data_IF_045338443878
#
_entry.id   IF_045338443878
#
_cell.length_a   1.000
_cell.length_b   1.000
_cell.length_c   1.000
_cell.angle_alpha   90.00
_cell.angle_beta   90.00
_cell.angle_gamma   90.00
#
_symmetry.space_group_name_H-M   'P 1'
#
loop_
_entity.id
_entity.type
_entity.pdbx_description
1 polymer ?
#
# COMPACT_ATOMS: atom_id res chain seq x y z
N UNK A 1 7.92 -24.00 -5.20
CA UNK A 1 8.05 -23.28 -4.07
C UNK A 1 6.73 -22.34 -3.91
N UNK A 2 5.89 -22.75 -3.11
CA UNK A 2 5.07 -21.35 -3.01
C UNK A 2 5.61 -19.95 -2.65
N UNK A 3 5.30 -18.78 -3.33
CA UNK A 3 5.94 -17.34 -3.26
C UNK A 3 4.69 -16.32 -2.51
N UNK A 4 5.02 -15.87 -0.99
CA UNK A 4 3.94 -14.93 -0.51
C UNK A 4 4.36 -13.64 -1.10
N UNK A 5 3.40 -12.66 -1.34
CA UNK A 5 3.29 -11.13 -1.61
C UNK A 5 2.69 -10.69 -0.43
N UNK A 6 3.52 -10.33 0.05
CA UNK A 6 2.50 -8.97 1.22
C UNK A 6 1.80 -7.99 0.62
N UNK A 7 0.64 -7.39 1.18
CA UNK A 7 0.17 -6.18 0.37
C UNK A 7 -0.44 -5.54 1.88
N UNK A 8 0.11 -3.99 1.74
CA UNK A 8 -0.07 -3.00 2.26
C UNK A 8 -1.58 -2.26 1.95
N UNK A 9 -3.00 -2.28 2.64
CA UNK A 9 -3.96 -1.24 1.69
C UNK A 9 -4.17 -0.30 2.50
N UNK A 10 -3.99 0.63 1.53
CA UNK A 10 -3.97 2.05 2.45
C UNK A 10 -5.29 2.65 2.41
N UNK A 11 -6.43 3.46 3.30
CA UNK A 11 -7.32 4.18 2.98
C UNK A 11 -7.36 5.07 4.03
N UNK A 12 -7.53 6.25 3.54
CA UNK A 12 -7.72 7.82 4.31
C UNK A 12 -5.97 7.72 5.23
N UNK A 13 -5.22 7.71 4.65
CA UNK A 13 -3.23 7.57 5.40
C UNK A 13 -3.33 6.01 6.20
N UNK A 14 -4.59 5.67 6.53
CA UNK A 14 -4.14 4.26 7.77
C UNK A 14 -4.27 2.85 7.00
N UNK A 15 -3.67 2.18 7.74
CA UNK A 15 -3.19 0.21 6.91
C UNK A 15 -4.58 -0.16 7.47
N UNK A 16 -5.88 -0.19 6.31
CA UNK A 16 -7.04 -0.92 6.41
C UNK A 16 -7.02 -2.31 5.60
N UNK A 17 -7.69 -3.24 6.41
CA UNK A 17 -8.28 -4.52 5.14
C UNK A 17 -10.01 -3.99 5.20
N UNK A 18 -10.40 -3.95 3.92
CA UNK A 18 -11.66 -4.01 3.95
C UNK A 18 -12.47 -5.87 3.30
N UNK A 19 -13.61 -5.57 2.99
CA UNK A 19 -14.38 -7.01 3.05
C UNK A 19 -15.27 -6.53 1.33
N UNK A 20 -14.57 -7.49 0.43
CA UNK A 20 -15.27 -7.27 -0.67
C UNK A 20 -14.35 -6.73 -1.21
N UNK A 21 -13.22 -6.87 -2.12
CA UNK A 21 -12.30 -6.18 -2.99
C UNK A 21 -12.90 -4.68 -4.05
N UNK A 22 -13.63 -4.70 -3.80
CA UNK A 22 -14.38 -3.51 -4.47
C UNK A 22 -14.85 -2.02 -3.98
N UNK A 23 -14.14 -0.50 -3.65
CA UNK A 23 -14.58 0.52 -2.86
C UNK A 23 -16.06 0.94 -4.50
N UNK A 24 -16.90 0.86 -3.24
CA UNK A 24 -18.08 0.93 -3.41
C UNK A 24 -18.35 2.51 -3.40
N UNK A 25 -18.96 3.17 -4.32
CA UNK A 25 -18.80 4.53 -4.12
C UNK A 25 -20.64 5.06 -2.93
N UNK A 26 -21.03 3.60 -2.90
CA UNK A 26 -21.99 3.47 -1.45
C UNK A 26 -21.67 3.55 -0.16
N UNK A 27 -20.96 4.67 0.42
CA UNK A 27 -20.56 4.52 2.12
C UNK A 27 -20.90 3.51 3.15
N UNK A 28 -22.26 2.76 2.95
CA UNK A 28 -22.43 1.34 3.82
C UNK A 28 -22.69 0.26 3.36
N UNK A 29 -21.79 -0.19 2.34
CA UNK A 29 -21.42 -1.46 1.60
C UNK A 29 -19.45 -1.60 1.88
N UNK A 30 -18.93 -0.70 2.36
CA UNK A 30 -17.68 -0.50 2.30
C UNK A 30 -17.28 -1.30 3.85
N UNK A 31 -17.23 -2.35 4.24
CA UNK A 31 -17.32 -3.00 5.38
C UNK A 31 -15.59 -3.26 5.64
N UNK A 32 -14.71 -2.14 7.06
CA UNK A 32 -13.57 -2.20 6.98
C UNK A 32 -13.91 -3.31 7.96
N UNK A 33 -13.03 -4.34 7.93
CA UNK A 33 -12.43 -5.65 8.61
C UNK A 33 -11.57 -5.41 9.80
N UNK A 34 -10.42 -4.50 9.64
CA UNK A 34 -9.34 -4.19 10.91
C UNK A 34 -9.10 -2.94 10.24
N UNK A 35 -8.48 -2.04 10.99
CA UNK A 35 -7.66 -0.56 10.65
C UNK A 35 -6.51 -1.42 11.62
N UNK A 36 -5.65 -1.10 11.25
CA UNK A 36 -4.20 -1.15 12.33
C UNK A 36 -3.75 -0.14 12.78
N UNK A 37 -3.18 0.11 14.72
CA UNK A 37 -2.76 0.43 15.02
C UNK A 37 -1.22 1.26 14.41
N UNK A 38 -0.68 0.48 13.60
CA UNK A 38 0.62 0.10 13.08
C UNK A 38 1.07 1.37 11.97
N UNK A 39 1.20 2.31 11.25
CA UNK A 39 1.70 3.04 10.12
C UNK A 39 2.12 1.87 9.09
N UNK A 40 2.14 2.15 8.19
CA UNK A 40 2.58 1.82 6.66
C UNK A 40 3.64 1.50 6.91
N UNK A 41 4.66 2.35 7.40
CA UNK A 41 6.32 2.13 7.13
C UNK A 41 6.71 1.00 8.33
N UNK A 42 5.55 1.01 8.99
CA UNK A 42 5.90 -0.57 10.56
C UNK A 42 6.15 -1.89 9.41
N UNK A 43 5.04 -1.94 8.77
CA UNK A 43 4.66 -3.35 7.45
C UNK A 43 6.13 -3.12 6.46
N UNK A 44 6.31 -1.87 5.84
CA UNK A 44 7.48 -2.21 5.13
C UNK A 44 8.80 -2.34 5.48
N UNK A 45 8.96 -1.93 6.71
CA UNK A 45 9.99 -2.72 7.63
C UNK A 45 9.95 -4.01 7.85
N UNK A 46 9.08 -4.44 8.34
CA UNK A 46 9.07 -6.07 9.11
C UNK A 46 8.97 -6.86 7.21
N UNK A 47 8.59 -6.96 6.31
CA UNK A 47 8.94 -7.14 4.99
C UNK A 47 9.93 -7.07 4.64
N UNK A 48 10.63 -6.04 4.77
CA UNK A 48 11.70 -5.83 4.31
C UNK A 48 13.01 -7.17 5.34
N UNK A 49 12.72 -6.72 6.40
CA UNK A 49 13.61 -8.07 7.38
C UNK A 49 13.29 -9.30 7.17
N UNK A 50 12.42 -9.67 6.59
CA UNK A 50 11.81 -10.95 5.89
C UNK A 50 12.01 -11.47 4.23
N UNK A 51 12.91 -10.23 3.57
CA UNK A 51 12.82 -10.53 2.54
C UNK A 51 11.66 -10.80 1.09
N UNK A 52 10.52 -10.15 1.64
CA UNK A 52 9.34 -10.60 1.17
C UNK A 52 9.23 -9.68 -0.13
N UNK A 53 9.80 -9.80 -1.41
CA UNK A 53 9.33 -8.99 -2.30
C UNK A 53 8.31 -9.29 -3.55
N UNK A 54 8.17 -8.48 -4.42
CA UNK A 54 6.99 -8.17 -4.61
C UNK A 54 5.53 -8.03 -4.53
N UNK A 55 5.75 -7.45 -2.65
CA UNK A 55 4.47 -7.08 -2.05
C UNK A 55 3.65 -5.51 -2.76
N UNK A 56 3.28 -5.11 -2.53
CA UNK A 56 2.06 -4.02 -2.72
C UNK A 56 2.03 -2.58 -1.87
N UNK A 57 1.75 -1.63 -2.04
CA UNK A 57 1.41 -0.84 -1.20
C UNK A 57 -0.04 0.03 -1.74
N UNK A 58 -1.28 -0.53 -1.51
CA UNK A 58 -2.24 -0.37 -2.66
C UNK A 58 -3.40 1.24 -2.11
N UNK A 59 -3.19 2.15 -2.28
CA UNK A 59 -4.04 3.40 -2.27
C UNK A 59 -5.34 3.28 -2.64
N UNK A 60 -5.99 2.92 -1.81
CA UNK A 60 -7.05 3.00 -1.71
C UNK A 60 -8.28 4.19 -1.62
N UNK A 61 -8.98 4.86 -2.77
CA UNK A 61 -8.91 6.39 -2.79
C UNK A 61 -7.87 7.58 -2.40
N UNK A 62 -8.95 8.81 -1.51
CA UNK A 62 -7.72 10.28 -1.68
C UNK A 62 -7.37 9.83 -0.15
N UNK A 63 -6.33 10.80 -0.11
CA UNK A 63 -5.55 10.82 1.45
C UNK A 63 -4.66 9.47 2.06
N UNK A 64 -4.02 8.82 0.62
CA UNK A 64 -3.09 8.02 1.03
C UNK A 64 -1.14 8.23 0.64
N UNK A 65 -1.27 9.68 0.14
CA UNK A 65 0.03 9.65 -0.27
C UNK A 65 1.27 9.38 0.41
N UNK A 66 1.40 10.60 1.48
CA UNK A 66 2.17 10.22 2.80
C UNK A 66 2.09 9.36 2.98
N UNK A 67 1.12 8.35 3.57
CA UNK A 67 1.20 6.96 4.00
C UNK A 67 2.16 5.80 2.90
N UNK A 68 2.01 6.18 1.84
CA UNK A 68 2.32 5.41 0.99
C UNK A 68 4.03 5.40 0.70
N UNK A 69 4.09 6.94 0.48
CA UNK A 69 5.99 7.69 0.96
C UNK A 69 6.68 6.58 1.79
N UNK A 70 5.86 6.80 3.27
CA UNK A 70 6.49 6.57 4.06
C UNK A 70 6.81 5.09 4.18
N UNK A 71 6.18 4.13 3.53
CA UNK A 71 6.38 2.81 3.65
C UNK A 71 7.12 2.64 2.30
N UNK A 72 7.66 3.29 1.11
CA UNK A 72 8.49 3.49 0.26
C UNK A 72 9.60 3.57 0.97
N UNK A 73 9.66 4.97 1.13
CA UNK A 73 11.29 5.13 2.18
C UNK A 73 11.60 3.91 2.75
N UNK A 74 10.76 3.40 3.87
CA UNK A 74 11.19 2.26 4.73
C UNK A 74 11.73 0.93 3.76
N UNK A 75 11.69 0.73 2.54
CA UNK A 75 11.90 -0.08 1.30
C UNK A 75 12.25 0.24 0.34
N UNK A 76 13.06 1.12 0.16
CA UNK A 76 13.17 1.70 -1.49
C UNK A 76 13.05 0.47 -2.00
N UNK A 77 12.92 0.57 -3.49
CA UNK A 77 12.88 -0.56 -4.35
C UNK A 77 12.72 -1.85 -3.92
N UNK A 78 11.85 -2.01 -2.53
CA UNK A 78 11.45 -3.21 -2.79
C UNK A 78 9.64 -3.43 -2.42
N UNK A 79 8.99 -2.59 -2.69
CA UNK A 79 7.52 -2.44 -2.55
C UNK A 79 6.84 -1.50 -3.93
N UNK A 80 5.89 -2.15 -4.73
CA UNK A 80 5.31 -1.49 -5.65
C UNK A 80 4.47 -0.72 -5.10
N UNK A 81 3.73 0.30 -5.94
CA UNK A 81 2.64 1.01 -5.63
C UNK A 81 1.78 1.07 -6.59
N UNK A 82 0.24 0.99 -6.13
CA UNK A 82 -0.82 0.33 -6.93
C UNK A 82 -2.26 1.41 -6.32
N UNK A 83 -3.06 1.80 -7.51
CA UNK A 83 -4.23 3.06 -6.53
C UNK A 83 -3.59 4.04 -7.33
N UNK A 84 -4.64 4.44 -8.12
CA UNK A 84 -4.36 5.83 -9.08
C UNK A 84 -2.98 6.27 -9.84
N UNK A 85 -2.00 4.97 -10.01
CA UNK A 85 -1.14 5.15 -10.76
C UNK A 85 -1.45 5.30 -12.42
N UNK A 86 -0.73 6.16 -13.03
CA UNK A 86 -0.51 6.46 -14.71
C UNK A 86 0.63 7.13 -15.19
N UNK A 87 0.58 7.00 -16.92
CA UNK A 87 1.49 7.49 -17.45
C UNK A 87 2.19 8.87 -16.94
N UNK A 88 1.34 9.89 -16.38
CA UNK A 88 1.48 11.00 -15.75
C UNK A 88 2.49 10.89 -14.44
N UNK A 89 2.18 10.10 -13.61
CA UNK A 89 2.90 9.88 -12.04
C UNK A 89 3.74 8.92 -11.59
N UNK A 90 3.93 7.53 -12.57
CA UNK A 90 4.49 6.55 -12.19
C UNK A 90 5.96 6.90 -12.10
N UNK A 91 7.05 7.91 -12.95
CA UNK A 91 7.64 8.40 -13.04
C UNK A 91 8.42 8.89 -11.05
N UNK A 92 7.25 9.81 -10.81
CA UNK A 92 7.16 10.34 -9.59
C UNK A 92 7.10 9.40 -7.92
N UNK A 93 6.32 8.29 -8.52
CA UNK A 93 6.59 7.38 -7.46
C UNK A 93 7.46 6.33 -7.76
N UNK A 94 8.47 5.78 -8.79
CA UNK A 94 9.48 5.58 -8.73
C UNK A 94 10.72 6.09 -8.34
N UNK A 95 10.77 7.85 -8.23
CA UNK A 95 11.91 8.84 -7.78
C UNK A 95 11.41 8.63 -6.26
N UNK A 96 10.08 8.39 -5.56
CA UNK A 96 9.90 8.20 -4.88
C UNK A 96 10.21 6.88 -3.79
N UNK A 97 10.91 5.87 -4.65
CA UNK A 97 11.46 4.68 -3.91
C UNK A 97 10.48 2.86 -4.45
N UNK A 98 9.62 3.32 -5.09
CA UNK A 98 8.59 2.14 -5.43
C UNK A 98 9.58 1.17 -6.76
N UNK A 99 9.33 -0.20 -6.64
CA UNK A 99 9.94 -0.75 -7.45
C UNK A 99 9.45 -0.91 -8.81
N UNK A 100 8.16 -0.99 -8.99
CA UNK A 100 7.15 -0.59 -10.10
C UNK A 100 5.99 0.37 -9.59
#
# INVERSE_FOLDING_TARGET
>A
MTRFRPCIDLHAGQVKQIVGGTLTSNPGELKTNYISSHPARYFAKLYKEHGLTGGHVVMLGGGNEEAAKEALAAWPQGLQVAGGINDKNARYWIEAGAEK
#
